data_IF_107467148395
#
_entry.id   IF_107467148395
#
_cell.length_a   1.000
_cell.length_b   1.000
_cell.length_c   1.000
_cell.angle_alpha   90.00
_cell.angle_beta   90.00
_cell.angle_gamma   90.00
#
_symmetry.space_group_name_H-M   'P 1'
#
loop_
_entity.id
_entity.type
_entity.pdbx_description
1 polymer ?
#
# COMPACT_ATOMS: atom_id res chain seq x y z
N UNK A 1 -8.72 -1.30 5.89
CA UNK A 1 -8.42 0.08 6.42
C UNK A 1 -8.33 0.17 7.52
N UNK A 2 -9.93 -0.04 8.17
CA UNK A 2 -10.22 0.45 9.61
C UNK A 2 -9.74 -0.18 10.31
N UNK A 3 -9.59 -1.47 10.70
CA UNK A 3 -8.89 -2.44 11.63
C UNK A 3 -7.27 -1.72 11.68
N UNK A 4 -6.86 -1.52 10.57
CA UNK A 4 -5.45 -1.15 10.41
C UNK A 4 -5.59 0.79 10.99
N UNK A 5 -6.51 1.24 11.01
CA UNK A 5 -6.58 2.64 11.85
C UNK A 5 -6.54 2.41 13.00
N UNK A 6 -7.66 1.27 13.70
CA UNK A 6 -7.73 1.41 15.39
C UNK A 6 -6.21 0.53 16.19
N UNK A 7 -5.63 -0.04 14.96
CA UNK A 7 -4.29 -0.96 15.57
C UNK A 7 -3.51 0.29 15.76
N UNK A 8 -3.28 1.14 14.41
CA UNK A 8 -2.09 2.35 14.71
C UNK A 8 -2.53 3.36 16.20
N UNK A 9 -3.53 3.62 15.84
CA UNK A 9 -4.18 4.44 17.14
C UNK A 9 -3.77 3.97 18.75
N UNK A 10 -4.20 2.59 18.57
CA UNK A 10 -3.84 1.89 19.96
C UNK A 10 -2.57 1.47 20.52
N UNK A 11 -1.57 1.41 19.40
CA UNK A 11 0.20 1.55 19.65
C UNK A 11 0.97 2.18 19.66
N UNK A 12 0.20 3.57 19.68
CA UNK A 12 0.75 5.02 19.16
C UNK A 12 0.53 5.93 20.83
N UNK A 13 1.21 6.67 21.47
CA UNK A 13 0.95 7.44 22.18
C UNK A 13 0.65 8.78 21.57
N UNK A 14 -0.18 10.04 21.96
CA UNK A 14 -0.38 11.42 21.75
C UNK A 14 1.27 11.82 21.23
N UNK A 15 1.72 11.77 22.42
CA UNK A 15 3.26 12.06 22.02
C UNK A 15 4.10 11.56 20.84
N UNK A 16 3.66 10.60 20.21
CA UNK A 16 4.27 9.83 19.72
C UNK A 16 4.04 10.13 18.52
N UNK A 17 2.25 10.48 18.45
CA UNK A 17 1.42 11.23 16.90
C UNK A 17 2.32 12.84 16.71
N UNK A 18 2.03 13.56 17.89
CA UNK A 18 2.56 15.18 17.60
C UNK A 18 3.95 14.66 17.00
N UNK A 19 5.11 14.34 17.92
CA UNK A 19 6.63 14.32 17.18
C UNK A 19 6.66 13.74 15.72
N UNK A 20 5.79 12.82 15.50
CA UNK A 20 5.98 11.97 13.87
C UNK A 20 5.30 13.19 13.24
N UNK A 21 3.96 13.77 13.51
CA UNK A 21 3.67 15.49 13.11
C UNK A 21 4.79 16.47 12.75
N UNK A 22 5.12 16.42 13.66
CA UNK A 22 6.45 17.21 13.26
C UNK A 22 7.77 17.32 12.36
N UNK A 23 7.66 15.96 12.63
CA UNK A 23 9.00 15.27 11.29
C UNK A 23 8.11 15.87 10.04
N UNK A 24 7.07 15.45 9.53
CA UNK A 24 7.01 15.77 8.51
C UNK A 24 6.29 17.20 8.17
N UNK A 25 6.17 18.08 9.17
CA UNK A 25 6.23 19.18 8.97
C UNK A 25 7.43 20.19 8.66
N UNK A 26 8.44 19.39 9.39
CA UNK A 26 10.02 19.88 9.11
C UNK A 26 10.18 19.38 7.44
N UNK A 27 9.60 18.90 6.71
CA UNK A 27 10.06 18.04 5.69
C UNK A 27 8.81 19.24 4.66
N UNK A 28 8.31 20.28 5.13
CA UNK A 28 7.19 21.05 4.29
C UNK A 28 5.99 20.42 4.32
N UNK A 29 5.46 19.61 4.70
CA UNK A 29 3.78 19.78 5.35
C UNK A 29 3.04 20.56 5.28
N UNK A 30 2.04 20.27 5.30
CA UNK A 30 1.01 21.57 6.07
C UNK A 30 0.31 20.15 7.22
N UNK A 31 -0.32 21.12 8.14
CA UNK A 31 -1.01 20.44 9.02
C UNK A 31 -2.15 19.74 8.82
N UNK A 32 -2.61 20.59 7.38
CA UNK A 32 -4.32 20.08 6.76
C UNK A 32 -3.65 18.62 5.97
N UNK A 33 -2.53 18.35 5.50
CA UNK A 33 -1.83 17.47 4.31
C UNK A 33 -1.12 16.61 5.61
N UNK A 34 -0.72 16.45 6.51
CA UNK A 34 -0.41 15.52 7.43
C UNK A 34 -1.81 15.13 7.79
N UNK A 35 -2.73 15.44 8.43
CA UNK A 35 -4.13 15.02 8.83
C UNK A 35 -5.03 14.15 7.35
N UNK A 36 -4.70 14.53 6.84
CA UNK A 36 -4.95 14.01 5.20
C UNK A 36 -4.13 12.78 5.14
N UNK A 37 -2.82 12.78 5.42
CA UNK A 37 -2.18 11.67 5.34
C UNK A 37 -2.84 10.40 6.39
N UNK A 38 -2.58 10.76 7.55
CA UNK A 38 -2.71 9.82 8.77
C UNK A 38 -4.37 9.32 8.25
N UNK A 39 -5.35 10.25 7.79
CA UNK A 39 -6.85 9.33 7.76
C UNK A 39 -7.00 8.65 6.67
N UNK A 40 -6.17 8.61 5.20
CA UNK A 40 -5.83 7.59 4.27
C UNK A 40 -5.12 6.64 4.02
N UNK A 41 -4.13 7.04 5.29
CA UNK A 41 -3.08 6.03 5.74
C UNK A 41 -2.52 5.70 6.72
N UNK A 42 -3.40 5.22 7.94
CA UNK A 42 -2.70 5.11 9.51
C UNK A 42 -1.69 4.96 9.82
N UNK A 43 -1.13 3.51 8.70
CA UNK A 43 0.25 2.67 9.01
C UNK A 43 1.07 3.15 8.88
N UNK A 44 1.23 4.74 8.35
CA UNK A 44 2.35 5.83 8.54
C UNK A 44 3.01 5.89 9.89
N UNK A 45 1.77 5.56 11.02
CA UNK A 45 1.95 6.13 12.48
C UNK A 45 2.65 4.91 13.31
N UNK A 46 2.81 3.34 12.18
CA UNK A 46 3.42 2.45 13.20
C UNK A 46 4.77 2.54 12.86
N UNK A 47 5.50 3.30 12.20
CA UNK A 47 6.73 3.33 11.99
C UNK A 47 7.30 3.91 12.75
N UNK A 48 8.73 3.33 12.71
CA UNK A 48 9.61 4.41 13.48
C UNK A 48 9.91 6.11 13.07
N UNK A 49 10.36 6.89 14.06
CA UNK A 49 10.54 7.87 13.35
C UNK A 49 12.03 7.86 12.41
N UNK A 50 12.89 6.99 12.74
CA UNK A 50 14.13 7.06 11.84
C UNK A 50 13.74 6.58 10.37
N UNK A 51 12.68 5.58 10.49
CA UNK A 51 12.22 5.16 9.31
C UNK A 51 11.41 6.07 8.66
N UNK A 52 10.62 7.23 9.17
CA UNK A 52 10.07 7.66 8.45
C UNK A 52 10.55 9.25 7.59
N UNK A 53 11.93 10.06 8.63
CA UNK A 53 13.18 10.28 8.10
C UNK A 53 13.51 10.52 6.84
N UNK A 54 14.09 8.74 6.97
CA UNK A 54 14.49 7.85 5.78
C UNK A 54 13.77 8.27 4.62
N UNK A 55 12.67 7.30 4.69
CA UNK A 55 11.36 7.84 3.80
C UNK A 55 11.78 9.34 2.87
N UNK A 56 11.06 10.50 3.98
CA UNK A 56 10.97 11.68 3.58
C UNK A 56 12.02 12.08 2.81
N UNK A 57 13.25 11.99 3.12
CA UNK A 57 14.35 12.11 2.39
C UNK A 57 14.36 11.68 1.50
N UNK A 58 14.40 10.21 1.04
CA UNK A 58 14.59 9.67 -0.18
C UNK A 58 13.32 10.41 -1.25
N UNK A 59 12.25 10.54 -0.77
CA UNK A 59 11.20 10.96 -1.53
C UNK A 59 11.65 12.39 -1.91
N UNK A 60 11.60 13.07 -0.98
CA UNK A 60 11.38 14.96 -1.26
C UNK A 60 13.33 15.05 -1.39
N UNK A 61 14.20 14.87 -0.85
CA UNK A 61 15.07 15.04 -1.16
C UNK A 61 15.93 14.90 -2.57
N UNK A 62 16.02 13.60 -2.42
CA UNK A 62 16.52 13.14 -3.40
C UNK A 62 15.51 12.77 -4.64
N UNK A 63 14.17 12.13 -4.58
CA UNK A 63 13.29 12.11 -5.83
C UNK A 63 12.80 12.92 -6.22
N UNK A 64 12.60 14.57 -5.33
CA UNK A 64 12.32 15.61 -5.65
C UNK A 64 10.58 15.82 -5.48
N UNK A 65 9.83 14.58 -4.92
CA UNK A 65 8.14 14.86 -4.76
C UNK A 65 8.01 15.98 -3.99
N UNK A 66 6.96 16.76 -4.39
CA UNK A 66 6.17 17.34 -3.48
C UNK A 66 5.37 16.89 -2.74
N UNK A 67 5.44 17.75 -1.38
CA UNK A 67 4.75 17.17 -0.37
C UNK A 67 2.82 16.89 -0.60
N UNK A 68 2.38 15.73 0.05
CA UNK A 68 1.13 15.40 -0.71
C UNK A 68 0.46 15.25 -1.78
N UNK A 69 1.72 14.75 -2.68
CA UNK A 69 1.89 14.40 -3.97
C UNK A 69 0.53 13.07 -3.93
N UNK A 70 0.09 12.96 -5.45
CA UNK A 70 -1.05 11.76 -5.06
C UNK A 70 -0.63 11.00 -5.42
N UNK A 71 -0.67 9.20 -4.13
CA UNK A 71 -0.11 8.41 -4.10
C UNK A 71 0.95 8.13 -3.26
N UNK A 72 1.78 9.11 -3.01
CA UNK A 72 2.64 9.31 -1.59
C UNK A 72 2.52 8.15 -0.38
N UNK A 73 1.14 7.99 -0.16
CA UNK A 73 0.60 7.25 0.94
C UNK A 73 1.10 5.48 0.55
N UNK A 74 1.39 5.26 -0.66
CA UNK A 74 1.51 3.89 -1.36
C UNK A 74 3.38 3.74 -1.08
N UNK A 75 4.28 4.86 -1.47
CA UNK A 75 5.40 4.71 -1.23
C UNK A 75 5.79 4.50 0.18
N UNK A 76 5.16 5.22 1.16
CA UNK A 76 5.33 4.66 2.79
C UNK A 76 5.63 3.19 3.16
N UNK A 77 4.36 1.98 2.52
CA UNK A 77 4.33 0.95 2.84
C UNK A 77 5.16 0.06 2.08
N UNK A 78 6.38 0.91 1.42
CA UNK A 78 7.43 0.09 0.52
C UNK A 78 8.53 0.49 1.22
N UNK A 79 9.46 -1.07 1.41
CA UNK A 79 10.52 -0.76 1.44
C UNK A 79 11.54 0.36 0.28
N UNK A 80 12.53 0.84 1.05
CA UNK A 80 13.27 1.93 0.18
C UNK A 80 14.45 0.96 -1.14
N UNK A 81 15.08 0.12 0.40
CA UNK A 81 15.70 -0.85 -0.50
C UNK A 81 15.23 -1.45 -0.99
N UNK A 82 14.82 -2.67 -1.02
CA UNK A 82 14.38 -3.52 -1.65
C UNK A 82 13.22 -3.08 -2.74
N UNK A 83 12.56 -2.34 -2.89
CA UNK A 83 10.91 -1.87 -3.43
C UNK A 83 10.95 -0.68 -4.45
N UNK A 84 11.21 0.73 -3.57
CA UNK A 84 11.49 1.86 -3.95
C UNK A 84 12.42 2.11 -4.61
N UNK A 85 13.81 2.05 -4.54
CA UNK A 85 14.89 2.38 -5.04
C UNK A 85 15.04 1.50 -6.55
N UNK A 86 14.68 -0.15 -6.49
CA UNK A 86 15.48 -0.72 -7.81
C UNK A 86 13.89 -0.55 -8.63
N UNK A 87 12.83 -0.14 -8.39
CA UNK A 87 11.54 0.37 -9.48
C UNK A 87 12.13 1.75 -9.57
N UNK A 88 12.61 2.65 -8.76
CA UNK A 88 12.84 3.74 -9.66
C UNK A 88 14.11 4.19 -10.56
N UNK A 89 14.78 3.21 -10.66
CA UNK A 89 16.11 3.27 -11.20
C UNK A 89 15.71 2.51 -12.40
N UNK A 90 14.98 1.34 -12.06
CA UNK A 90 14.65 0.97 -13.79
C UNK A 90 13.47 1.85 -14.65
N UNK A 91 12.96 2.60 -14.26
CA UNK A 91 11.49 3.83 -14.08
C UNK A 91 12.38 4.87 -15.18
N UNK A 92 13.89 5.34 -14.20
CA UNK A 92 14.81 6.15 -14.42
C UNK A 92 15.28 6.30 -15.65
N UNK A 93 15.83 5.21 -16.05
CA UNK A 93 16.91 3.90 -17.23
C UNK A 93 15.55 4.11 -18.54
N UNK A 94 14.50 3.94 -18.45
CA UNK A 94 13.25 3.57 -19.56
C UNK A 94 12.94 5.30 -19.78
N UNK A 95 13.01 5.55 -18.83
CA UNK A 95 12.62 6.85 -19.74
C UNK A 95 13.85 7.90 -20.22
N UNK A 96 15.29 7.77 -19.59
CA UNK A 96 16.27 8.27 -20.49
C UNK A 96 16.79 7.68 -21.82
N UNK A 97 16.52 6.43 -21.94
CA UNK A 97 16.34 5.44 -23.24
C UNK A 97 15.20 5.94 -24.10
N UNK A 98 14.20 6.74 -23.41
CA UNK A 98 12.75 7.06 -24.18
C UNK A 98 12.20 5.72 -24.45
N UNK A 99 12.24 4.06 -24.00
CA UNK A 99 11.96 3.56 -24.44
C UNK A 99 10.21 2.91 -23.58
N UNK A 100 9.38 3.81 -22.91
CA UNK A 100 8.68 4.09 -22.23
C UNK A 100 7.90 5.37 -22.88
N UNK A 101 6.39 5.35 -23.57
CA UNK A 101 5.52 6.46 -24.40
C UNK A 101 5.35 7.32 -23.39
N UNK A 102 4.88 6.73 -21.55
CA UNK A 102 4.08 6.92 -20.85
C UNK A 102 5.16 7.71 -19.38
N UNK A 103 4.76 8.60 -19.03
CA UNK A 103 5.13 8.87 -17.49
C UNK A 103 4.55 8.33 -16.78
N UNK A 104 5.14 7.23 -16.32
CA UNK A 104 4.89 6.53 -15.10
C UNK A 104 5.56 6.87 -14.17
N UNK A 105 4.39 7.39 -13.01
CA UNK A 105 4.73 7.49 -11.75
C UNK A 105 5.08 6.26 -10.71
N UNK A 106 6.29 6.39 -9.86
CA UNK A 106 6.39 6.10 -9.25
C UNK A 106 6.01 5.13 -7.92
N UNK A 107 4.81 5.69 -7.36
CA UNK A 107 3.56 5.24 -6.38
C UNK A 107 2.77 4.32 -7.57
N UNK A 108 2.39 4.45 -8.42
CA UNK A 108 1.81 3.46 -9.29
C UNK A 108 2.79 2.02 -9.46
N UNK A 109 3.81 2.26 -9.50
CA UNK A 109 4.82 1.27 -10.02
C UNK A 109 5.27 0.74 -8.81
N UNK A 110 5.21 0.91 -7.81
CA UNK A 110 5.49 0.26 -6.11
C UNK A 110 4.46 -0.59 -5.61
N UNK A 111 3.45 -0.07 -6.32
CA UNK A 111 1.73 -1.21 -5.66
C UNK A 111 2.04 -2.11 -7.15
N UNK A 112 2.45 -2.63 -7.61
CA UNK A 112 2.57 -3.40 -8.53
C UNK A 112 3.49 -5.12 -7.66
N UNK A 113 2.87 -5.99 -7.96
CA UNK A 113 3.71 -7.06 -7.30
C UNK A 113 4.95 -6.92 -8.22
N UNK A 114 5.96 -8.12 -7.48
CA UNK A 114 6.91 -8.27 -8.40
C UNK A 114 6.59 -8.63 -9.84
N UNK A 115 6.50 -10.06 -9.99
CA UNK A 115 5.79 -10.71 -10.92
C UNK A 115 5.25 -9.36 -12.47
N UNK A 116 4.45 -8.60 -11.92
CA UNK A 116 3.45 -7.42 -12.93
C UNK A 116 4.18 -6.18 -13.16
N UNK A 117 5.22 -5.92 -11.87
CA UNK A 117 6.20 -5.58 -12.70
C UNK A 117 7.30 -5.60 -13.63
N UNK A 118 8.05 -6.96 -13.24
CA UNK A 118 8.98 -7.64 -13.89
C UNK A 118 8.65 -7.61 -15.25
N UNK A 119 7.29 -8.38 -15.59
CA UNK A 119 6.17 -8.54 -17.07
C UNK A 119 6.37 -7.49 -17.68
N UNK A 120 6.10 -5.93 -17.48
CA UNK A 120 5.94 -4.54 -17.71
C UNK A 120 6.93 -3.78 -17.88
N UNK A 121 8.09 -3.75 -17.00
CA UNK A 121 8.94 -2.71 -17.07
C UNK A 121 10.29 -3.12 -17.17
N UNK A 122 10.60 -4.51 -16.79
CA UNK A 122 12.12 -5.67 -17.33
C UNK A 122 12.32 -5.96 -17.53
N UNK A 123 11.39 -7.29 -18.25
CA UNK A 123 11.25 -8.30 -19.13
C UNK A 123 11.18 -8.03 -21.11
N UNK A 124 10.56 -6.97 -20.74
CA UNK A 124 10.42 -6.16 -22.36
C UNK A 124 11.78 -5.63 -22.79
N UNK A 125 13.12 -5.17 -21.84
CA UNK A 125 14.21 -3.95 -21.95
C UNK A 125 15.22 -4.98 -21.27
N UNK A 126 16.42 -5.48 -22.61
CA UNK A 126 17.56 -6.00 -22.07
C UNK A 126 17.76 -4.84 -21.24
N UNK A 127 18.10 -3.41 -21.49
CA UNK A 127 19.06 -2.30 -20.69
C UNK A 127 18.57 -2.32 -19.27
N UNK A 128 17.76 -2.75 -18.81
CA UNK A 128 17.24 -2.75 -17.31
C UNK A 128 17.45 -3.99 -16.69
N UNK A 129 18.24 -5.08 -17.20
CA UNK A 129 18.07 -6.30 -16.57
C UNK A 129 18.84 -6.57 -15.89
N UNK A 130 20.82 -6.06 -16.18
CA UNK A 130 21.55 -5.75 -15.23
C UNK A 130 21.14 -4.63 -14.16
N UNK A 131 20.99 -3.08 -14.05
CA UNK A 131 20.57 -2.48 -13.47
C UNK A 131 19.83 -3.01 -12.39
N UNK A 132 18.16 -4.01 -12.70
CA UNK A 132 17.64 -4.37 -11.85
C UNK A 132 18.10 -5.66 -10.83
N UNK A 133 19.13 -6.31 -11.55
CA UNK A 133 19.95 -7.53 -11.06
C UNK A 133 20.68 -7.24 -9.94
N UNK A 134 22.12 -5.83 -10.09
CA UNK A 134 22.89 -5.42 -8.97
C UNK A 134 21.90 -5.17 -7.85
N UNK A 135 20.62 -4.05 -7.89
CA UNK A 135 19.63 -3.64 -6.99
C UNK A 135 19.09 -4.65 -5.79
N UNK A 136 18.72 -5.58 -6.62
CA UNK A 136 17.90 -6.40 -5.70
C UNK A 136 18.98 -7.67 -5.87
N UNK A 137 20.00 -7.96 -5.51
CA UNK A 137 21.29 -9.37 -5.75
C UNK A 137 20.40 -10.54 -6.73
N UNK A 138 19.21 -10.41 -7.40
CA UNK A 138 18.92 -11.49 -8.36
C UNK A 138 19.50 -11.51 -9.13
N UNK A 139 20.23 -12.74 -9.66
CA UNK A 139 20.53 -13.10 -11.00
C UNK A 139 19.80 -13.10 -12.28
N UNK A 140 19.86 -13.04 -13.68
CA UNK A 140 19.09 -12.70 -14.39
C UNK A 140 18.82 -13.83 -15.32
N UNK A 141 18.56 -15.05 -14.70
CA UNK A 141 18.81 -16.41 -15.29
C UNK A 141 17.19 -16.46 -14.08
N UNK A 142 17.00 -15.92 -13.06
CA UNK A 142 15.95 -15.77 -12.03
C UNK A 142 15.03 -15.41 -12.97
N UNK A 143 14.84 -14.01 -13.56
CA UNK A 143 14.00 -13.21 -14.18
C UNK A 143 13.01 -13.98 -15.25
N UNK A 144 14.04 -14.88 -15.85
CA UNK A 144 13.73 -15.61 -17.22
C UNK A 144 12.72 -16.74 -16.61
N UNK A 145 13.17 -17.29 -15.57
CA UNK A 145 12.31 -18.44 -15.06
C UNK A 145 10.97 -18.05 -14.47
N UNK A 146 11.24 -17.20 -13.80
CA UNK A 146 9.66 -16.54 -13.50
C UNK A 146 8.41 -16.31 -14.60
N UNK A 147 8.92 -15.82 -15.84
CA UNK A 147 8.16 -15.21 -16.82
C UNK A 147 7.27 -16.85 -17.40
N UNK A 148 8.27 -18.24 -17.16
CA UNK A 148 7.74 -19.27 -17.86
C UNK A 148 6.75 -19.68 -16.56
N UNK A 149 7.56 -19.72 -15.43
CA UNK A 149 5.81 -20.40 -15.20
C UNK A 149 4.78 -18.94 -14.67
N UNK A 150 4.84 -17.83 -14.84
CA UNK A 150 3.57 -17.21 -14.89
C UNK A 150 3.35 -16.87 -16.66
N UNK A 151 3.71 -17.45 -17.07
CA UNK A 151 3.08 -17.58 -18.75
C UNK A 151 1.82 -19.28 -18.21
N UNK A 152 2.93 -20.24 -17.72
CA UNK A 152 1.54 -21.13 -17.42
C UNK A 152 0.97 -21.55 -16.59
N UNK A 153 0.98 -20.14 -15.26
CA UNK A 153 -0.27 -19.98 -14.42
C UNK A 153 -1.55 -19.29 -15.02
N UNK A 154 -1.33 -18.28 -15.89
CA UNK A 154 -2.18 -17.48 -17.05
C UNK A 154 -3.06 -18.73 -17.91
N UNK A 155 -2.34 -19.41 -18.34
CA UNK A 155 -2.93 -20.51 -19.38
C UNK A 155 -4.05 -21.41 -18.49
N UNK A 156 -3.68 -21.61 -17.47
CA UNK A 156 -4.68 -22.54 -16.37
C UNK A 156 -5.97 -21.92 -16.09
N UNK A 157 -5.76 -20.40 -16.03
CA UNK A 157 -6.77 -19.38 -15.47
C UNK A 157 -8.14 -19.39 -16.55
N UNK A 158 -7.35 -19.07 -17.70
CA UNK A 158 -8.13 -19.11 -19.05
C UNK A 158 -9.22 -20.42 -19.05
N UNK A 159 -8.50 -22.00 -18.57
CA UNK A 159 -9.02 -22.80 -18.86
C UNK A 159 -10.21 -23.02 -18.22
N UNK A 160 -10.48 -22.37 -16.57
CA UNK A 160 -11.29 -22.61 -16.13
C UNK A 160 -12.27 -21.45 -16.19
N UNK A 161 -12.19 -20.70 -16.82
CA UNK A 161 -13.48 -20.01 -17.41
C UNK A 161 -14.10 -20.11 -18.84
N UNK A 162 -14.35 -21.69 -18.66
CA UNK A 162 -15.42 -22.27 -19.63
C UNK A 162 -16.63 -22.17 -19.27
N UNK A 163 -17.69 -21.67 -20.47
CA UNK A 163 -18.98 -21.61 -20.04
C UNK A 163 -19.82 -21.19 -18.85
N UNK A 164 -20.88 -20.05 -18.86
CA UNK A 164 -21.94 -19.73 -18.64
C UNK A 164 -23.00 -18.55 -19.03
N UNK A 165 -23.70 -18.74 -20.47
CA UNK A 165 -24.81 -18.06 -20.36
C UNK A 165 -25.31 -17.80 -19.72
N UNK A 166 -25.64 -16.17 -19.56
CA UNK A 166 -26.71 -16.07 -18.47
C UNK A 166 -28.09 -16.11 -19.38
N UNK A 167 -28.96 -16.53 -18.82
CA UNK A 167 -30.37 -17.00 -19.55
C UNK A 167 -31.27 -16.46 -18.14
N UNK A 168 -32.48 -15.29 -18.78
CA UNK A 168 -32.95 -14.57 -18.08
C UNK A 168 -34.09 -15.50 -17.18
N UNK A 169 -35.18 -15.03 -16.49
CA UNK A 169 -36.27 -15.25 -15.92
C UNK A 169 -36.76 -16.65 -15.07
N UNK A 170 -37.11 -15.82 -14.00
CA UNK A 170 -37.38 -16.03 -12.59
C UNK A 170 -38.51 -16.84 -12.37
N UNK A 171 -39.69 -17.39 -10.86
CA UNK A 171 -38.91 -16.88 -9.38
C UNK A 171 -39.28 -18.24 -8.78
N UNK A 172 -39.08 -18.00 -7.75
CA UNK A 172 -39.69 -17.85 -6.26
C UNK A 172 -39.90 -19.21 -5.42
N UNK A 173 -39.23 -19.09 -4.10
CA UNK A 173 -40.12 -19.68 -3.14
C UNK A 173 -39.17 -20.57 -2.19
N UNK A 174 -39.37 -20.36 -1.04
CA UNK A 174 -39.04 -21.85 0.17
C UNK A 174 -37.87 -21.56 1.10
N UNK A 175 -38.08 -20.79 2.32
CA UNK A 175 -37.71 -20.86 3.58
C UNK A 175 -37.43 -22.30 4.02
N UNK A 176 -36.35 -22.29 4.80
CA UNK A 176 -36.04 -23.18 6.35
C UNK A 176 -35.25 -22.55 7.20
N UNK A 177 -35.37 -21.97 8.00
CA UNK A 177 -34.91 -21.76 9.45
C UNK A 177 -33.85 -22.89 10.13
N UNK A 178 -32.39 -23.08 10.42
CA UNK A 178 -32.09 -23.61 11.82
C UNK A 178 -31.49 -22.93 12.63
N UNK A 179 -31.82 -22.94 13.80
CA UNK A 179 -31.63 -22.09 15.42
C UNK A 179 -29.54 -22.09 15.43
N UNK A 180 -29.18 -21.41 16.15
CA UNK A 180 -29.37 -20.57 17.70
C UNK A 180 -28.15 -21.15 18.30
N UNK A 181 -27.80 -19.75 18.81
CA UNK A 181 -26.90 -20.07 19.94
C UNK A 181 -26.64 -18.78 20.48
N UNK A 182 -27.32 -17.96 21.65
CA UNK A 182 -27.26 -17.16 22.49
C UNK A 182 -25.74 -17.24 23.04
N UNK A 183 -25.16 -15.67 23.14
CA UNK A 183 -24.22 -15.10 24.20
C UNK A 183 -24.42 -14.24 24.85
N UNK A 184 -24.96 -14.06 26.25
CA UNK A 184 -25.44 -13.14 27.20
C UNK A 184 -25.01 -11.97 27.11
N UNK A 185 -25.44 -11.24 27.06
CA UNK A 185 -25.20 -9.27 26.66
C UNK A 185 -25.42 -8.54 27.67
N UNK A 186 -25.31 -9.23 28.73
CA UNK A 186 -25.47 -8.13 30.17
C UNK A 186 -23.94 -8.04 31.51
N UNK A 187 -22.93 -8.96 30.58
CA UNK A 187 -21.30 -8.26 31.05
C UNK A 187 -20.60 -7.32 30.59
N UNK A 188 -21.10 -7.09 29.05
CA UNK A 188 -20.19 -6.04 28.69
C UNK A 188 -20.39 -4.44 28.72
N UNK A 189 -21.50 -4.27 29.42
CA UNK A 189 -22.25 -2.75 29.44
C UNK A 189 -21.61 -2.02 30.41
N UNK A 190 -20.30 -2.54 31.42
CA UNK A 190 -20.30 -1.29 32.37
C UNK A 190 -18.66 -1.16 32.87
N UNK A 191 -17.78 -1.80 31.51
CA UNK A 191 -16.57 -1.15 31.41
C UNK A 191 -16.41 -0.13 30.34
N UNK A 192 -17.21 0.35 29.68
CA UNK A 192 -17.89 1.57 28.41
C UNK A 192 -17.83 2.71 28.54
N UNK A 193 -17.44 3.27 29.69
CA UNK A 193 -18.21 5.01 30.18
C UNK A 193 -17.18 5.60 30.61
N UNK A 194 -15.81 5.22 30.93
CA UNK A 194 -14.32 6.29 31.03
C UNK A 194 -13.66 6.07 30.51
N UNK A 195 -13.15 5.42 29.41
CA UNK A 195 -12.40 5.16 28.05
C UNK A 195 -13.27 6.44 26.58
N UNK A 196 -14.61 6.44 26.99
CA UNK A 196 -14.89 7.07 25.36
C UNK A 196 -14.42 8.41 25.49
N UNK A 197 -14.43 9.44 26.86
CA UNK A 197 -14.01 10.74 26.79
C UNK A 197 -12.62 11.40 25.65
N UNK A 198 -11.36 10.09 26.42
CA UNK A 198 -10.34 10.31 25.85
C UNK A 198 -10.40 9.55 23.79
N UNK A 199 -10.92 8.90 23.58
CA UNK A 199 -11.07 8.54 22.50
C UNK A 199 -12.02 9.37 21.06
N UNK A 200 -13.01 9.91 22.17
CA UNK A 200 -13.58 11.16 21.37
C UNK A 200 -12.60 12.46 20.53
N UNK A 201 -11.93 12.61 21.36
CA UNK A 201 -10.94 14.04 21.92
C UNK A 201 -9.91 13.37 20.38
N UNK A 202 -9.18 11.94 20.09
CA UNK A 202 -7.92 11.99 19.48
C UNK A 202 -8.71 11.80 18.04
N UNK A 203 -9.82 11.16 17.31
CA UNK A 203 -11.15 10.89 16.63
C UNK A 203 -11.28 12.12 16.14
N UNK A 204 -11.20 12.93 17.41
CA UNK A 204 -12.33 14.79 16.71
C UNK A 204 -11.01 15.61 16.41
N UNK A 205 -9.87 15.36 16.57
CA UNK A 205 -8.43 16.28 16.64
C UNK A 205 -7.84 16.03 15.03
N UNK A 206 -8.00 14.45 14.98
CA UNK A 206 -6.97 13.67 14.25
C UNK A 206 -8.00 13.19 12.48
N UNK A 207 -9.14 12.74 12.90
CA UNK A 207 -9.81 12.26 12.06
C UNK A 207 -11.28 12.96 11.76
N UNK A 208 -11.49 13.99 12.36
CA UNK A 208 -12.43 15.09 12.06
C UNK A 208 -11.92 15.63 10.71
#
# INVERSE_FOLDING_TARGET
MFFYGIQSVAVSSDKNIDDKCEIFKSFGWTQSNVKDLIRRHPLCLTLKEEIIKEKLDFLINQLGYKPACPGFQSLFSCSIEKRLLPRHRVLQVLREKRLIKKHYRLSGASVLTEANFLKKFVLPFEEVHEVYAQLTGSTVESLKMTSRSNAASCKSAHKLAGVRRYSKHGPLTSRRNVTGSCWNWSIVLTFHLLEYSMFSLIVSQYIG
#
